data_IF_299322203321
#
_entry.id   IF_299322203321
#
_cell.length_a   1.000
_cell.length_b   1.000
_cell.length_c   1.000
_cell.angle_alpha   90.00
_cell.angle_beta   90.00
_cell.angle_gamma   90.00
#
_symmetry.space_group_name_H-M   'P 1'
#
loop_
_entity.id
_entity.type
_entity.pdbx_description
1 polymer ?
#
# COMPACT_ATOMS: atom_id res chain seq x y z
N UNK A 1 12.69 -5.09 -30.71
CA UNK A 1 12.90 -4.84 -29.01
C UNK A 1 11.97 -5.96 -28.82
N UNK A 2 12.52 -7.04 -28.50
CA UNK A 2 11.27 -7.73 -27.62
C UNK A 2 11.04 -7.89 -26.51
N UNK A 3 9.52 -7.29 -25.97
CA UNK A 3 9.19 -7.55 -24.31
C UNK A 3 9.16 -9.17 -24.54
N UNK A 4 9.83 -9.64 -23.02
CA UNK A 4 10.33 -10.87 -22.80
C UNK A 4 9.28 -11.47 -21.91
N UNK A 5 8.86 -10.88 -20.90
CA UNK A 5 7.67 -11.10 -20.10
C UNK A 5 6.82 -9.62 -19.50
N UNK A 6 5.90 -10.50 -19.23
CA UNK A 6 4.67 -9.41 -18.69
C UNK A 6 4.87 -9.23 -17.39
N UNK A 7 5.03 -8.57 -16.43
CA UNK A 7 5.08 -8.62 -15.05
C UNK A 7 3.26 -7.83 -14.32
N UNK A 8 2.27 -8.89 -14.08
CA UNK A 8 1.29 -8.53 -13.83
C UNK A 8 0.98 -7.97 -12.09
N UNK A 9 -0.26 -7.73 -11.47
CA UNK A 9 -0.95 -7.69 -10.46
C UNK A 9 -0.87 -9.01 -10.27
N UNK A 10 -1.73 -9.59 -9.51
CA UNK A 10 -2.78 -11.18 -8.92
C UNK A 10 -3.88 -10.46 -9.31
N UNK A 11 -4.31 -9.69 -9.55
CA UNK A 11 -5.69 -9.15 -10.02
C UNK A 11 -5.92 -9.91 -11.62
N UNK A 12 -7.55 -10.80 -11.24
CA UNK A 12 -8.25 -11.84 -11.98
C UNK A 12 -8.37 -11.00 -13.41
N UNK A 13 -8.44 -9.72 -13.69
CA UNK A 13 -8.85 -9.10 -14.95
C UNK A 13 -7.95 -8.80 -16.01
N UNK A 14 -6.40 -8.62 -15.23
CA UNK A 14 -5.26 -8.79 -15.49
C UNK A 14 -4.73 -10.01 -16.41
N UNK A 15 -4.58 -11.19 -15.06
CA UNK A 15 -4.12 -12.29 -15.39
C UNK A 15 -4.69 -12.94 -16.60
N UNK A 16 -6.45 -12.57 -16.52
CA UNK A 16 -6.96 -13.58 -17.31
C UNK A 16 -6.48 -12.42 -19.04
N UNK A 17 -6.22 -11.49 -19.21
CA UNK A 17 -5.82 -10.66 -20.35
C UNK A 17 -4.52 -11.17 -20.55
N UNK A 18 -3.80 -11.60 -20.02
CA UNK A 18 -2.94 -11.93 -20.12
C UNK A 18 -2.57 -13.67 -20.20
N UNK A 19 -3.05 -14.44 -20.21
CA UNK A 19 -3.64 -15.80 -20.49
C UNK A 19 -3.92 -15.72 -21.30
N UNK A 20 -5.29 -14.97 -22.32
CA UNK A 20 -5.82 -14.68 -23.51
C UNK A 20 -4.82 -13.97 -24.33
N UNK A 21 -3.52 -13.64 -23.69
CA UNK A 21 -2.34 -12.59 -25.04
C UNK A 21 -1.20 -14.11 -25.24
N UNK A 22 -0.51 -13.31 -26.04
CA UNK A 22 0.29 -14.15 -26.69
C UNK A 22 1.52 -14.35 -25.86
N UNK A 23 1.96 -13.43 -24.93
CA UNK A 23 3.27 -13.11 -23.98
C UNK A 23 2.91 -13.88 -23.15
N UNK A 24 3.98 -14.31 -21.83
CA UNK A 24 4.07 -14.69 -20.90
C UNK A 24 4.01 -14.00 -19.77
N UNK A 25 2.94 -14.33 -18.97
CA UNK A 25 2.72 -13.59 -17.64
C UNK A 25 3.48 -13.93 -16.43
N UNK A 26 4.07 -13.43 -15.29
CA UNK A 26 4.54 -13.49 -14.47
C UNK A 26 4.09 -12.76 -13.06
N UNK A 27 3.39 -12.85 -12.38
CA UNK A 27 3.19 -12.19 -11.04
C UNK A 27 4.23 -11.10 -10.22
N UNK A 28 3.48 -10.05 -9.63
CA UNK A 28 4.32 -9.43 -9.26
C UNK A 28 5.00 -9.76 -7.90
N UNK A 29 6.18 -10.16 -7.61
CA UNK A 29 6.63 -10.03 -6.16
C UNK A 29 6.19 -10.17 -4.89
N UNK A 30 6.02 -8.51 -5.30
CA UNK A 30 5.63 -7.16 -4.44
C UNK A 30 4.39 -7.57 -3.84
N UNK A 31 3.29 -7.87 -5.02
CA UNK A 31 1.98 -7.59 -4.57
C UNK A 31 1.59 -9.45 -4.09
N UNK A 32 2.52 -9.68 -4.64
CA UNK A 32 2.25 -11.43 -3.73
C UNK A 32 2.52 -11.36 -2.52
N UNK A 33 4.14 -11.11 -2.07
CA UNK A 33 4.27 -10.37 -0.64
C UNK A 33 3.08 -9.87 -0.19
N UNK A 34 2.48 -8.81 -0.52
CA UNK A 34 1.78 -7.94 -0.05
C UNK A 34 0.59 -8.27 0.40
N UNK A 35 -0.11 -9.42 -0.44
CA UNK A 35 -1.42 -10.23 -0.25
C UNK A 35 -1.04 -11.41 0.97
N UNK A 36 0.32 -11.79 0.79
CA UNK A 36 0.13 -12.73 2.12
C UNK A 36 0.72 -12.21 3.53
N UNK A 37 1.19 -10.90 3.40
CA UNK A 37 1.34 -10.83 4.84
C UNK A 37 -0.38 -10.04 5.22
N UNK A 38 -1.50 -9.34 3.89
CA UNK A 38 -2.50 -8.82 4.45
C UNK A 38 -3.24 -10.23 5.03
N UNK A 39 -3.24 -11.75 4.51
CA UNK A 39 -3.99 -12.69 4.53
C UNK A 39 -3.22 -12.99 6.10
N UNK A 40 -2.54 -12.68 6.56
CA UNK A 40 -1.90 -13.53 7.84
C UNK A 40 -2.28 -12.15 8.79
N UNK A 41 -2.83 -10.81 8.54
CA UNK A 41 -2.90 -10.12 9.63
C UNK A 41 -4.41 -10.09 9.51
N UNK A 42 -5.38 -10.24 8.05
CA UNK A 42 -6.82 -10.52 8.20
C UNK A 42 -7.16 -11.74 8.59
N UNK A 43 -6.63 -13.09 9.14
CA UNK A 43 -7.03 -14.12 9.91
C UNK A 43 -6.53 -13.68 11.37
N UNK A 44 -6.14 -12.60 11.38
CA UNK A 44 -6.56 -12.51 12.99
C UNK A 44 -7.30 -11.63 13.81
N UNK A 45 -8.20 -11.74 14.24
CA UNK A 45 -9.38 -11.06 14.76
C UNK A 45 -9.16 -9.79 15.71
N UNK A 46 -8.29 -9.96 16.77
CA UNK A 46 -7.94 -8.93 16.88
C UNK A 46 -6.64 -7.81 16.25
N UNK A 47 -6.51 -8.09 15.31
CA UNK A 47 -5.21 -7.26 14.29
C UNK A 47 -6.52 -6.26 13.88
N UNK A 48 -7.59 -6.97 12.99
CA UNK A 48 -8.84 -6.44 12.97
C UNK A 48 -9.04 -5.70 13.02
N UNK A 49 -9.82 -5.34 14.35
CA UNK A 49 -10.45 -4.82 15.43
C UNK A 49 -9.49 -3.82 15.91
N UNK A 50 -8.24 -3.51 16.08
CA UNK A 50 -7.18 -2.79 16.35
C UNK A 50 -6.91 -1.74 15.12
N UNK A 51 -7.21 -2.51 14.07
CA UNK A 51 -7.01 -1.51 12.57
C UNK A 51 -8.45 -0.82 12.64
N UNK A 52 -9.44 -1.24 13.10
CA UNK A 52 -10.73 -0.72 12.84
C UNK A 52 -10.99 0.44 13.50
N UNK A 53 -10.48 -0.02 14.82
CA UNK A 53 -10.30 1.20 15.69
C UNK A 53 -9.04 2.65 15.36
N UNK A 54 -8.50 2.26 14.78
CA UNK A 54 -7.48 3.01 14.43
C UNK A 54 -8.24 3.81 12.83
N UNK A 55 -8.66 3.12 12.08
CA UNK A 55 -9.52 3.65 10.97
C UNK A 55 -10.82 4.68 11.52
N UNK A 56 -11.93 4.45 12.52
CA UNK A 56 -12.58 5.36 13.46
C UNK A 56 -11.47 6.65 13.55
N UNK A 57 -10.96 6.23 14.02
CA UNK A 57 -9.67 7.79 15.12
C UNK A 57 -9.18 8.49 13.74
N UNK A 58 -8.72 7.91 12.77
CA UNK A 58 -8.81 8.63 11.64
C UNK A 58 -9.70 9.68 11.13
N UNK A 59 -10.68 8.74 10.49
CA UNK A 59 -11.89 9.16 10.07
C UNK A 59 -12.55 10.36 11.15
N UNK A 60 -12.39 10.56 11.87
CA UNK A 60 -13.06 11.14 12.88
C UNK A 60 -12.34 12.59 12.88
N UNK A 61 -11.00 12.41 12.90
CA UNK A 61 -10.37 13.68 12.79
C UNK A 61 -10.28 14.40 11.40
N UNK A 62 -10.02 13.46 10.70
CA UNK A 62 -10.03 13.42 8.69
C UNK A 62 -11.51 14.22 7.99
N UNK A 63 -12.44 13.76 8.92
CA UNK A 63 -13.79 14.13 8.84
C UNK A 63 -14.10 15.68 8.05
N UNK A 64 -13.30 16.76 9.20
CA UNK A 64 -13.50 18.18 8.92
C UNK A 64 -12.77 18.95 9.64
N UNK A 65 -12.31 20.03 8.91
CA UNK A 65 -11.50 21.28 9.51
C UNK A 65 -11.51 21.77 11.17
N UNK A 66 -12.64 21.69 11.80
CA UNK A 66 -12.89 21.90 13.24
C UNK A 66 -12.15 20.59 13.93
N UNK A 67 -12.09 19.79 13.84
CA UNK A 67 -12.03 18.68 14.43
C UNK A 67 -10.16 18.22 14.08
N UNK A 68 -9.54 18.64 12.94
CA UNK A 68 -8.40 18.61 12.37
C UNK A 68 -7.75 19.65 13.92
N UNK A 69 -8.27 21.23 14.03
CA UNK A 69 -7.87 21.68 14.69
C UNK A 69 -7.51 21.06 16.27
N UNK A 70 -8.52 20.67 16.46
CA UNK A 70 -8.74 20.26 17.58
C UNK A 70 -7.61 18.86 18.00
N UNK A 71 -7.20 18.18 17.07
CA UNK A 71 -6.20 17.56 17.08
C UNK A 71 -4.96 18.20 17.00
N UNK A 72 -4.79 19.04 16.43
CA UNK A 72 -3.38 20.10 16.46
C UNK A 72 -2.97 20.46 17.86
N UNK A 73 -4.59 21.14 18.52
CA UNK A 73 -4.43 21.67 20.13
C UNK A 73 -3.58 20.61 21.09
N UNK A 74 -4.52 19.57 20.81
CA UNK A 74 -3.81 18.35 21.81
C UNK A 74 -2.13 18.00 21.36
N UNK A 75 -1.93 17.97 20.13
CA UNK A 75 -0.73 18.01 19.73
C UNK A 75 0.35 18.87 20.24
N UNK A 76 -0.17 19.70 20.31
CA UNK A 76 0.77 21.15 21.27
C UNK A 76 0.28 20.76 22.92
N UNK A 77 -0.96 20.58 23.62
CA UNK A 77 -0.68 20.60 24.49
C UNK A 77 0.20 19.07 25.16
N UNK A 78 0.49 18.48 24.43
CA UNK A 78 1.51 17.04 24.65
C UNK A 78 2.59 17.00 24.03
N UNK A 79 3.51 18.50 23.85
CA UNK A 79 4.60 18.95 23.15
C UNK A 79 4.94 17.77 22.34
N UNK A 80 3.86 17.26 21.42
CA UNK A 80 4.57 16.41 20.09
C UNK A 80 4.49 17.19 18.73
N UNK A 81 5.29 17.12 18.09
CA UNK A 81 4.89 17.79 16.64
C UNK A 81 3.36 16.73 15.71
N UNK A 82 3.12 18.44 15.39
CA UNK A 82 2.11 18.47 14.55
C UNK A 82 1.90 17.77 12.98
N UNK A 83 1.28 16.26 13.25
CA UNK A 83 1.16 15.81 12.20
C UNK A 83 -0.08 15.62 11.37
N UNK A 84 -0.69 15.69 10.34
CA UNK A 84 -1.59 15.09 10.18
C UNK A 84 -1.63 13.36 9.53
N UNK A 85 -3.24 13.04 10.27
CA UNK A 85 -3.00 11.82 10.35
C UNK A 85 -3.58 11.01 9.28
N UNK A 86 -2.79 9.94 8.47
CA UNK A 86 -3.22 9.36 7.55
C UNK A 86 -3.78 8.62 7.33
N UNK A 87 -4.48 8.38 6.61
CA UNK A 87 -5.17 7.28 6.30
C UNK A 87 -4.67 6.23 5.58
N UNK A 88 -5.04 4.50 6.59
CA UNK A 88 -4.63 3.64 5.71
C UNK A 88 -5.53 3.50 4.71
N UNK A 89 -4.52 2.75 3.48
CA UNK A 89 -5.45 2.41 2.17
C UNK A 89 -5.08 1.58 1.94
N UNK A 90 -5.65 0.70 1.32
CA UNK A 90 -5.14 -0.81 1.21
C UNK A 90 -4.55 -0.90 0.00
N UNK A 91 -4.86 0.15 -0.77
CA UNK A 91 -3.73 -0.04 -2.41
C UNK A 91 -2.63 1.18 -2.30
N UNK A 92 -2.53 1.19 -0.89
CA UNK A 92 -1.20 2.51 -0.76
C UNK A 92 -0.57 1.80 0.70
N UNK A 93 -0.25 1.09 0.64
CA UNK A 93 0.80 0.40 1.43
C UNK A 93 2.11 0.95 1.01
N UNK A 94 3.04 1.35 1.75
CA UNK A 94 4.31 1.94 1.86
C UNK A 94 4.97 0.57 2.29
N UNK A 95 4.58 -0.12 2.96
CA UNK A 95 5.55 -1.10 3.76
C UNK A 95 6.19 -1.83 2.77
N UNK A 96 6.01 -2.44 1.38
CA UNK A 96 6.69 -3.43 0.96
C UNK A 96 7.94 -2.36 0.03
N UNK A 97 7.29 -0.77 -0.03
CA UNK A 97 7.93 -0.11 -0.61
C UNK A 97 9.60 0.55 0.33
N UNK A 98 8.94 0.34 1.73
CA UNK A 98 10.50 0.45 2.86
C UNK A 98 10.95 -0.27 2.48
N UNK A 99 10.49 -1.83 2.50
CA UNK A 99 11.37 -3.27 2.42
C UNK A 99 12.43 -2.99 1.36
N UNK A 100 11.43 -2.63 0.26
CA UNK A 100 12.24 -2.95 -1.38
C UNK A 100 13.09 -1.36 -1.21
N UNK A 101 13.07 -0.54 -0.54
CA UNK A 101 14.20 0.20 -0.70
C UNK A 101 14.97 0.07 0.07
N UNK A 102 15.07 -0.25 1.28
CA UNK A 102 16.50 -1.34 2.07
C UNK A 102 17.26 -1.98 1.32
N UNK A 103 16.24 -2.66 0.89
CA UNK A 103 16.98 -4.29 -0.09
C UNK A 103 17.72 -3.40 -1.76
N UNK A 104 17.38 -2.78 -2.17
CA UNK A 104 17.57 -1.70 -3.30
C UNK A 104 18.80 -1.34 -2.83
N UNK A 105 19.20 -0.37 -1.94
CA UNK A 105 20.01 -0.04 -1.79
C UNK A 105 21.35 -0.58 -1.17
N UNK A 106 20.90 -1.73 -1.55
CA UNK A 106 22.09 -3.07 -1.39
C UNK A 106 22.35 -4.12 -2.57
N UNK A 107 21.48 -3.38 -3.61
CA UNK A 107 21.68 -4.56 -4.77
C UNK A 107 21.92 -3.49 -5.85
N UNK A 108 22.94 -3.90 -6.47
CA UNK A 108 23.45 -3.32 -7.84
C UNK A 108 22.60 -3.54 -9.00
N UNK A 109 21.08 -2.94 -9.86
CA UNK A 109 20.76 -3.43 -10.89
C UNK A 109 19.66 -3.95 -11.15
N UNK A 110 18.31 -3.85 -10.56
CA UNK A 110 17.52 -4.49 -11.29
C UNK A 110 16.52 -3.32 -11.58
N UNK A 111 16.13 -2.33 -13.31
CA UNK A 111 14.97 -1.65 -13.08
C UNK A 111 13.62 -2.21 -13.51
N UNK A 112 12.84 -2.23 -12.58
CA UNK A 112 11.40 -2.37 -12.55
C UNK A 112 10.79 -1.02 -12.87
N UNK A 113 10.81 -0.42 -13.86
CA UNK A 113 9.86 0.83 -14.54
C UNK A 113 8.17 0.61 -14.15
N UNK A 114 7.86 0.79 -13.07
CA UNK A 114 6.43 0.86 -12.91
C UNK A 114 5.22 1.76 -13.78
N UNK A 115 4.72 0.87 -14.88
CA UNK A 115 3.74 1.73 -15.43
C UNK A 115 2.19 1.80 -14.49
N UNK A 116 2.52 2.85 -13.78
CA UNK A 116 1.38 3.63 -13.47
C UNK A 116 0.54 4.04 -14.68
N UNK A 117 -0.68 3.14 -14.94
CA UNK A 117 -1.65 3.90 -15.28
C UNK A 117 -2.30 4.42 -14.28
N UNK A 118 -2.32 6.17 -14.57
CA UNK A 118 -2.86 7.41 -14.11
C UNK A 118 -4.78 7.23 -14.86
N UNK A 119 -5.58 6.08 -14.05
CA UNK A 119 -7.23 6.91 -14.36
C UNK A 119 -7.18 7.94 -13.55
N UNK A 120 -8.21 8.71 -14.39
CA UNK A 120 -8.80 9.87 -14.05
C UNK A 120 -9.60 9.73 -13.10
#
# INVERSE_FOLDING_TARGET
>A
MYLHVIVTDNGLNIVKAVNDSCFEGKTCFIHTLQRAIHGGLDAQERINEAIAAGRRIVTHFNHSQPSQEKLQLIQTELNVPKHKIIQDVSTRCKAPYIWLKGYWSKRERFRCTSLTTVTQ
#
